data_IF_066864522991
#
_entry.id   IF_066864522991
#
_cell.length_a   1.000
_cell.length_b   1.000
_cell.length_c   1.000
_cell.angle_alpha   90.00
_cell.angle_beta   90.00
_cell.angle_gamma   90.00
#
_symmetry.space_group_name_H-M   'P 1'
#
loop_
_entity.id
_entity.type
_entity.pdbx_description
1 polymer ?
#
# COMPACT_ATOMS: atom_id res chain seq x y z
N UNK A 1 -20.77 12.49 11.38
CA UNK A 1 -19.19 12.25 11.43
C UNK A 1 -19.18 10.85 12.11
N UNK A 2 -17.93 9.98 11.91
CA UNK A 2 -18.10 8.88 12.42
C UNK A 2 -18.46 8.54 14.12
N UNK A 3 -18.01 9.60 15.37
CA UNK A 3 -18.06 9.96 16.58
C UNK A 3 -19.56 11.43 16.60
N UNK A 4 -19.80 11.44 17.97
CA UNK A 4 -20.58 12.44 18.58
C UNK A 4 -19.72 13.53 19.62
N UNK A 5 -18.25 12.89 19.54
CA UNK A 5 -17.14 13.96 19.82
C UNK A 5 -16.24 14.43 18.52
N UNK A 6 -16.19 15.77 18.89
CA UNK A 6 -15.49 16.62 17.91
C UNK A 6 -14.06 16.58 17.67
N UNK A 7 -13.36 16.02 18.94
CA UNK A 7 -12.02 15.96 18.83
C UNK A 7 -11.92 14.20 18.13
N UNK A 8 -12.74 13.62 18.27
CA UNK A 8 -12.37 12.40 17.69
C UNK A 8 -12.49 12.66 16.14
N UNK A 9 -13.51 13.12 15.61
CA UNK A 9 -13.85 13.52 14.33
C UNK A 9 -12.85 14.19 13.75
N UNK A 10 -11.65 15.27 14.16
CA UNK A 10 -10.89 15.62 13.97
C UNK A 10 -9.96 14.82 13.79
N UNK A 11 -9.49 14.14 14.82
CA UNK A 11 -8.45 12.90 14.38
C UNK A 11 -8.61 11.96 12.80
N UNK A 12 -9.63 11.73 13.04
CA UNK A 12 -10.55 10.47 12.00
C UNK A 12 -10.04 11.70 10.71
N UNK A 13 -10.34 12.75 10.75
CA UNK A 13 -10.15 13.58 9.16
C UNK A 13 -8.76 13.66 8.92
N UNK A 14 -7.61 13.68 10.04
CA UNK A 14 -6.12 13.80 9.41
C UNK A 14 -5.85 12.30 9.08
N UNK A 15 -6.36 11.36 9.94
CA UNK A 15 -5.85 9.91 9.39
C UNK A 15 -6.69 9.80 8.06
N UNK A 16 -7.70 10.39 7.69
CA UNK A 16 -8.11 10.04 6.90
C UNK A 16 -7.03 11.16 5.16
N UNK A 17 -6.64 12.13 5.56
CA UNK A 17 -6.33 12.68 4.76
C UNK A 17 -4.74 12.03 4.47
N UNK A 18 -3.97 11.76 5.59
CA UNK A 18 -2.79 11.27 5.41
C UNK A 18 -2.85 9.89 4.67
N UNK A 19 -3.72 9.31 4.84
CA UNK A 19 -4.00 8.06 4.07
C UNK A 19 -4.30 8.30 2.44
N UNK A 20 -5.13 8.99 1.87
CA UNK A 20 -5.37 9.56 0.97
C UNK A 20 -4.18 10.10 0.06
N UNK A 21 -3.24 11.23 1.06
CA UNK A 21 -2.06 11.48 0.15
C UNK A 21 -0.83 10.15 0.46
N UNK A 22 -1.01 9.44 0.89
CA UNK A 22 0.25 7.94 0.80
C UNK A 22 -0.73 7.32 -0.07
N UNK A 23 -1.65 6.97 -0.43
CA UNK A 23 -2.70 6.51 -1.46
C UNK A 23 -1.85 6.97 -2.94
N UNK A 24 -1.86 8.15 -2.78
CA UNK A 24 -1.56 9.20 -4.09
C UNK A 24 0.09 9.41 -4.43
N UNK A 25 1.11 8.73 -3.26
CA UNK A 25 2.56 9.01 -3.03
C UNK A 25 2.54 7.82 -3.76
N UNK A 26 1.74 6.28 -3.24
CA UNK A 26 2.33 4.86 -3.36
C UNK A 26 1.88 4.67 -5.37
N UNK A 27 0.95 5.01 -5.92
CA UNK A 27 0.32 4.90 -7.11
C UNK A 27 1.05 5.68 -8.20
N UNK A 28 1.72 6.91 -7.83
CA UNK A 28 2.29 7.60 -8.45
C UNK A 28 3.97 7.07 -8.55
N UNK A 29 4.43 7.16 -7.21
CA UNK A 29 5.60 7.08 -7.34
C UNK A 29 6.17 5.66 -7.26
N UNK A 30 4.95 4.67 -6.80
CA UNK A 30 5.53 3.02 -6.14
C UNK A 30 4.89 2.04 -7.51
N UNK A 31 3.44 2.37 -7.78
CA UNK A 31 3.47 1.81 -8.61
C UNK A 31 3.07 2.08 -10.13
N UNK A 32 3.35 3.03 -10.86
CA UNK A 32 3.56 4.10 -11.52
C UNK A 32 2.17 3.50 -12.34
N UNK A 33 2.76 4.36 -14.31
CA UNK A 33 2.02 4.00 -15.55
C UNK A 33 0.31 4.04 -15.04
N UNK A 34 -0.31 3.03 -15.74
CA UNK A 34 -1.60 2.84 -15.43
C UNK A 34 -2.05 3.21 -13.98
N UNK A 35 -1.07 2.56 -13.19
CA UNK A 35 -1.62 2.37 -11.42
C UNK A 35 -2.40 4.12 -10.99
N UNK A 36 -1.47 5.03 -11.52
CA UNK A 36 -1.67 6.59 -11.07
C UNK A 36 -2.78 7.10 -11.16
N UNK A 37 -3.57 6.78 -12.26
CA UNK A 37 -5.11 7.09 -12.41
C UNK A 37 -5.98 5.69 -12.05
N UNK A 38 -5.55 4.90 -11.39
CA UNK A 38 -6.54 3.50 -11.03
C UNK A 38 -7.40 4.23 -9.36
N UNK A 39 -8.50 3.45 -9.70
CA UNK A 39 -9.10 3.91 -8.44
C UNK A 39 -8.90 2.87 -7.00
N UNK A 40 -9.00 3.28 -6.21
CA UNK A 40 -8.68 2.76 -4.76
C UNK A 40 -8.96 1.69 -5.25
N UNK A 41 -11.07 0.98 -5.38
CA UNK A 41 -11.10 -0.02 -5.68
C UNK A 41 -10.23 -0.92 -5.94
N UNK A 42 -10.02 -0.49 -7.39
CA UNK A 42 -9.04 -1.29 -8.31
C UNK A 42 -7.56 -1.90 -7.40
N UNK A 43 -7.08 -0.71 -6.82
CA UNK A 43 -5.67 -0.93 -5.82
C UNK A 43 -6.27 -2.04 -5.23
N UNK A 44 -7.02 -1.72 -4.47
CA UNK A 44 -7.44 -2.86 -3.22
C UNK A 44 -7.56 -4.39 -3.73
N UNK A 45 -8.63 -4.60 -5.15
CA UNK A 45 -8.38 -6.22 -5.48
C UNK A 45 -7.24 -6.39 -6.43
N UNK A 46 -6.14 -5.39 -6.91
CA UNK A 46 -5.67 -6.22 -7.61
C UNK A 46 -4.22 -5.87 -7.01
N UNK A 47 -4.34 -5.46 -5.56
CA UNK A 47 -2.89 -5.24 -4.83
C UNK A 47 -2.75 -5.72 -3.27
N UNK A 48 -3.93 -5.11 -2.86
CA UNK A 48 -3.60 -5.21 -1.46
C UNK A 48 -4.25 -6.52 -0.97
N UNK A 49 -5.55 -6.69 -1.10
CA UNK A 49 -6.37 -7.59 -1.00
C UNK A 49 -6.10 -9.12 -1.98
N UNK A 50 -4.90 -9.54 -2.02
CA UNK A 50 -4.69 -10.61 -2.90
C UNK A 50 -4.32 -11.78 -1.97
N UNK A 51 -5.44 -13.50 -2.33
CA UNK A 51 -5.10 -14.12 -1.85
C UNK A 51 -3.40 -14.61 -1.85
N UNK A 52 -3.41 -14.69 -0.49
CA UNK A 52 -1.60 -15.84 -0.06
C UNK A 52 -1.42 -15.67 1.48
N UNK A 53 -0.19 -16.81 1.62
CA UNK A 53 0.15 -17.46 3.05
C UNK A 53 0.90 -16.50 3.46
N UNK A 54 0.81 -16.44 4.69
CA UNK A 54 1.94 -15.34 5.60
C UNK A 54 2.47 -16.99 6.34
N UNK A 55 3.95 -16.94 6.40
CA UNK A 55 4.63 -17.65 6.31
C UNK A 55 5.87 -17.19 7.45
N UNK A 56 6.08 -17.28 8.93
CA UNK A 56 6.82 -16.86 9.21
C UNK A 56 7.83 -17.92 9.57
N UNK A 57 9.36 -17.47 9.60
CA UNK A 57 10.23 -18.37 9.60
C UNK A 57 11.81 -17.70 10.14
N UNK A 58 12.18 -17.79 11.16
CA UNK A 58 13.63 -17.36 11.39
C UNK A 58 13.49 -15.93 11.16
N UNK A 59 12.70 -15.52 11.80
CA UNK A 59 12.05 -14.29 12.52
C UNK A 59 11.83 -13.55 11.39
N UNK A 60 11.82 -13.90 9.69
CA UNK A 60 11.31 -13.47 8.58
C UNK A 60 10.17 -13.65 8.37
N UNK A 61 9.23 -12.45 8.03
CA UNK A 61 8.07 -12.69 7.48
C UNK A 61 8.12 -12.74 5.79
N UNK A 62 7.05 -14.09 5.74
CA UNK A 62 7.12 -14.44 4.57
C UNK A 62 5.97 -14.03 3.64
N UNK A 63 5.50 -13.11 2.87
CA UNK A 63 4.55 -13.80 1.78
C UNK A 63 4.44 -14.64 0.40
N UNK A 64 3.70 -15.57 0.33
CA UNK A 64 3.86 -16.81 -0.53
C UNK A 64 2.64 -16.64 -1.09
N UNK A 65 2.71 -16.06 -2.72
CA UNK A 65 1.70 -16.20 -3.76
C UNK A 65 1.38 -17.72 -4.08
N UNK A 66 0.28 -17.91 -5.23
CA UNK A 66 0.16 -18.68 -5.80
C UNK A 66 1.27 -18.96 -6.72
N UNK A 67 1.70 -20.01 -7.17
CA UNK A 67 3.16 -20.15 -8.50
C UNK A 67 2.38 -19.42 -9.43
N UNK A 68 3.30 -18.55 -10.41
CA UNK A 68 2.88 -17.56 -11.59
C UNK A 68 1.59 -16.79 -11.14
N UNK A 69 1.43 -16.41 -9.73
CA UNK A 69 0.95 -15.29 -10.10
C UNK A 69 1.27 -14.18 -10.29
N UNK A 70 0.16 -12.96 -11.04
CA UNK A 70 0.58 -12.11 -11.91
C UNK A 70 1.49 -10.98 -11.06
N UNK A 71 0.82 -10.93 -9.86
CA UNK A 71 0.93 -10.00 -8.81
C UNK A 71 2.75 -9.91 -8.16
N UNK A 72 3.48 -10.87 -8.35
CA UNK A 72 4.55 -11.53 -7.63
C UNK A 72 5.24 -10.25 -8.70
N UNK A 73 5.41 -9.73 -9.79
CA UNK A 73 6.37 -8.85 -10.81
C UNK A 73 5.89 -7.42 -10.05
N UNK A 74 4.36 -7.05 -9.43
CA UNK A 74 4.02 -5.93 -9.39
C UNK A 74 4.70 -5.69 -7.77
N UNK A 75 4.67 -6.74 -6.92
CA UNK A 75 5.31 -6.92 -5.39
C UNK A 75 6.50 -6.11 -5.37
N UNK A 76 7.53 -7.14 -6.20
CA UNK A 76 9.18 -7.07 -6.54
C UNK A 76 9.66 -5.89 -6.81
N UNK A 77 8.79 -5.43 -7.84
CA UNK A 77 9.20 -3.65 -8.32
C UNK A 77 8.43 -2.78 -7.66
N UNK A 78 7.19 -3.11 -6.65
CA UNK A 78 6.96 -2.07 -5.67
C UNK A 78 8.09 -1.65 -5.09
N UNK A 79 8.45 -3.16 -4.23
CA UNK A 79 9.36 -3.11 -3.16
C UNK A 79 11.06 -2.48 -3.83
N UNK A 80 11.17 -2.67 -4.81
CA UNK A 80 12.40 -1.92 -5.44
C UNK A 80 12.50 -0.66 -5.95
N UNK A 81 11.51 -0.18 -5.97
CA UNK A 81 11.27 1.16 -5.98
C UNK A 81 11.04 1.94 -5.07
N UNK A 82 10.52 1.32 -3.83
CA UNK A 82 10.87 1.27 -2.29
C UNK A 82 12.19 1.81 -1.48
N UNK A 83 12.68 0.66 -1.92
CA UNK A 83 13.95 0.46 -1.27
C UNK A 83 14.77 1.62 -2.05
N UNK A 84 14.71 2.34 -3.44
CA UNK A 84 15.39 3.33 -4.20
C UNK A 84 14.93 4.74 -3.54
N UNK A 85 14.32 4.53 -3.09
CA UNK A 85 13.84 6.03 -2.16
C UNK A 85 14.94 6.16 -1.07
N UNK A 86 15.52 7.35 -1.50
CA UNK A 86 16.93 7.55 0.22
C UNK A 86 16.35 8.34 0.83
N UNK A 87 16.33 7.78 2.22
CA UNK A 87 16.16 8.30 3.10
C UNK A 87 16.37 9.97 2.81
N UNK A 88 15.26 11.28 3.02
CA UNK A 88 15.59 12.22 3.35
C UNK A 88 16.64 12.31 4.64
N UNK A 89 17.58 12.30 4.65
CA UNK A 89 18.18 12.79 6.12
C UNK A 89 17.88 14.09 6.52
N UNK A 90 17.01 14.95 6.79
CA UNK A 90 17.20 16.18 7.49
C UNK A 90 18.04 16.17 8.72
#
# INVERSE_FOLDING_TARGET
MPSGDFGENAAWWWIMILAMNFNTIMKRLVLGGSWASRRMKAIRFSFINIPGRIVERSRELIVRLVKGHPALELYLEARRRIMAMMPVYG
#
